data_IF_143925640888
#
_entry.id   IF_143925640888
#
_cell.length_a   1.000
_cell.length_b   1.000
_cell.length_c   1.000
_cell.angle_alpha   90.00
_cell.angle_beta   90.00
_cell.angle_gamma   90.00
#
_symmetry.space_group_name_H-M   'P 1'
#
loop_
_entity.id
_entity.type
_entity.pdbx_description
1 polymer ?
#
# COMPACT_ATOMS: atom_id res chain seq x y z
N UNK A 1 -21.06 0.38 -35.66
CA UNK A 1 -21.33 0.05 -36.84
C UNK A 1 -21.35 0.69 -38.13
N UNK A 2 -20.87 0.84 -38.80
CA UNK A 2 -20.69 1.70 -40.25
C UNK A 2 -21.98 1.24 -41.13
N UNK A 3 -22.38 2.35 -41.47
CA UNK A 3 -23.93 2.25 -42.33
C UNK A 3 -24.94 1.55 -41.66
N UNK A 4 -25.24 1.48 -40.55
CA UNK A 4 -26.77 2.01 -40.15
C UNK A 4 -26.89 2.64 -39.84
N UNK A 5 -25.78 3.75 -39.46
CA UNK A 5 -26.20 5.06 -38.22
C UNK A 5 -26.37 6.59 -39.15
N UNK A 6 -25.71 6.31 -40.51
CA UNK A 6 -25.57 7.44 -41.24
C UNK A 6 -26.01 7.88 -42.79
N UNK A 7 -27.25 7.55 -42.39
CA UNK A 7 -28.06 7.48 -44.21
C UNK A 7 -29.01 8.85 -43.99
N UNK A 8 -29.37 9.49 -43.10
CA UNK A 8 -30.04 10.68 -43.06
C UNK A 8 -29.54 11.78 -42.07
N UNK A 9 -28.77 13.09 -41.94
CA UNK A 9 -27.66 13.48 -41.32
C UNK A 9 -28.42 14.30 -40.06
N UNK A 10 -30.14 14.06 -40.00
CA UNK A 10 -31.11 14.05 -38.77
C UNK A 10 -30.83 12.71 -37.48
N UNK A 11 -30.06 12.24 -37.32
CA UNK A 11 -29.89 11.20 -36.43
C UNK A 11 -29.41 11.98 -34.97
N UNK A 12 -30.08 12.49 -34.54
CA UNK A 12 -29.77 13.16 -32.96
C UNK A 12 -29.25 12.29 -32.12
N UNK A 13 -27.97 11.41 -31.94
CA UNK A 13 -27.42 11.07 -31.55
C UNK A 13 -26.03 11.41 -31.23
N UNK A 14 -25.66 11.85 -29.87
CA UNK A 14 -24.28 12.18 -29.63
C UNK A 14 -23.63 11.34 -28.82
N UNK A 15 -22.54 11.42 -28.86
CA UNK A 15 -21.52 10.25 -28.09
C UNK A 15 -20.12 10.75 -27.39
N UNK A 16 -20.42 11.08 -26.28
CA UNK A 16 -19.14 12.09 -25.58
C UNK A 16 -18.13 10.86 -24.92
N UNK A 17 -16.97 10.99 -25.08
CA UNK A 17 -16.25 10.18 -24.19
C UNK A 17 -15.04 11.21 -24.00
N UNK A 18 -14.53 10.88 -22.42
CA UNK A 18 -14.05 11.04 -21.66
C UNK A 18 -12.95 10.88 -21.24
N UNK A 19 -11.38 10.82 -20.97
CA UNK A 19 -10.85 9.22 -20.56
C UNK A 19 -9.88 10.69 -19.66
N UNK A 20 -9.63 10.30 -18.43
CA UNK A 20 -8.46 10.79 -17.74
C UNK A 20 -7.10 9.77 -17.48
N UNK A 21 -6.22 9.94 -17.56
CA UNK A 21 -5.15 9.67 -16.86
C UNK A 21 -4.10 10.25 -16.12
N UNK A 22 -3.94 10.19 -15.05
CA UNK A 22 -3.02 10.95 -13.79
C UNK A 22 -2.01 10.01 -13.20
N UNK A 23 -0.47 10.20 -13.26
CA UNK A 23 0.36 9.80 -12.79
C UNK A 23 1.18 10.46 -11.76
N UNK A 24 0.91 10.24 -10.41
CA UNK A 24 1.42 10.97 -9.44
C UNK A 24 2.87 10.17 -8.60
N UNK A 25 3.78 10.91 -8.61
CA UNK A 25 4.95 10.27 -7.96
C UNK A 25 4.94 11.64 -6.78
N UNK A 26 4.91 10.99 -5.40
CA UNK A 26 5.02 11.45 -4.10
C UNK A 26 6.34 10.76 -3.26
N UNK A 27 8.08 11.67 -3.17
CA UNK A 27 8.57 11.22 -2.24
C UNK A 27 8.52 11.33 -1.32
N UNK A 28 8.73 10.06 -0.37
CA UNK A 28 8.01 9.77 0.92
C UNK A 28 9.34 9.18 2.08
N UNK A 29 9.87 9.52 2.75
CA UNK A 29 10.81 9.22 3.47
C UNK A 29 10.37 8.81 4.83
N UNK A 30 10.28 7.28 4.68
CA UNK A 30 9.86 6.48 6.30
C UNK A 30 10.99 5.94 6.88
N UNK A 31 11.28 6.23 8.18
CA UNK A 31 12.21 6.16 9.36
C UNK A 31 11.58 4.60 10.00
N UNK A 32 12.66 4.09 10.41
CA UNK A 32 11.89 2.94 11.78
C UNK A 32 13.32 2.14 11.71
N UNK A 33 12.51 1.54 12.93
CA UNK A 33 13.84 0.86 13.77
C UNK A 33 13.92 -0.86 13.27
N UNK A 34 15.30 -1.27 12.63
CA UNK A 34 15.67 -2.48 12.55
C UNK A 34 16.73 -3.06 13.17
N UNK A 35 17.00 -4.58 13.56
CA UNK A 35 17.93 -4.72 14.10
C UNK A 35 19.09 -4.50 14.29
N UNK A 36 19.83 -4.60 14.77
CA UNK A 36 21.27 -4.62 14.23
C UNK A 36 22.24 -5.86 14.07
N UNK A 37 23.22 -5.91 13.14
CA UNK A 37 23.75 -7.38 13.26
C UNK A 37 24.34 -7.94 14.89
N UNK A 38 24.58 -7.43 15.61
CA UNK A 38 24.99 -7.65 16.79
C UNK A 38 24.17 -8.38 17.28
N UNK A 39 22.92 -7.75 17.64
CA UNK A 39 21.55 -8.40 17.82
C UNK A 39 20.67 -9.81 17.68
N UNK A 40 21.19 -9.94 16.32
CA UNK A 40 20.63 -10.86 15.28
C UNK A 40 22.21 -12.09 15.99
N UNK A 41 22.78 -11.59 16.11
CA UNK A 41 24.09 -12.39 16.40
C UNK A 41 23.88 -12.79 17.91
N UNK A 42 22.75 -12.49 19.18
CA UNK A 42 23.19 -12.40 20.44
C UNK A 42 23.52 -11.88 21.78
N UNK A 43 24.31 -10.52 20.39
CA UNK A 43 24.69 -9.50 21.72
C UNK A 43 23.53 -8.05 21.48
N UNK A 44 23.26 -8.19 22.98
CA UNK A 44 22.14 -7.16 22.99
C UNK A 44 23.34 -6.21 23.74
N UNK A 45 24.77 -5.97 24.52
CA UNK A 45 25.60 -5.25 24.53
C UNK A 45 25.03 -3.44 24.42
N UNK A 46 25.17 -3.66 23.09
CA UNK A 46 24.69 -2.23 22.91
C UNK A 46 23.03 -1.47 22.72
N UNK A 47 22.31 -2.54 23.22
CA UNK A 47 20.39 -1.84 23.04
C UNK A 47 20.53 -0.70 24.31
N UNK A 48 19.39 0.38 23.38
CA UNK A 48 19.21 1.34 24.14
C UNK A 48 18.35 0.90 25.09
N UNK A 49 17.61 -0.47 25.14
CA UNK A 49 16.38 -0.52 25.69
C UNK A 49 16.36 -1.35 27.10
N UNK A 50 17.25 -1.63 27.29
CA UNK A 50 17.54 -2.27 28.69
C UNK A 50 17.32 -1.76 29.89
N UNK A 51 17.45 -0.79 30.25
CA UNK A 51 16.86 0.24 31.22
C UNK A 51 16.03 -0.17 32.47
N UNK A 52 15.10 -0.91 32.10
CA UNK A 52 13.71 -0.97 33.02
C UNK A 52 14.01 -2.68 33.80
N UNK A 53 14.85 -3.36 33.42
CA UNK A 53 15.30 -4.68 34.42
C UNK A 53 16.79 -5.21 34.81
N UNK A 54 17.41 -3.56 35.05
CA UNK A 54 18.59 -3.99 35.49
C UNK A 54 19.87 -4.33 34.51
N UNK A 55 19.70 -4.23 33.41
CA UNK A 55 20.53 -4.49 32.06
C UNK A 55 20.92 -5.46 31.99
N UNK A 56 19.90 -6.45 32.55
CA UNK A 56 20.49 -7.93 31.80
C UNK A 56 19.39 -8.78 31.32
N UNK A 57 19.93 -9.79 30.05
CA UNK A 57 18.44 -10.63 29.96
C UNK A 57 18.33 -11.80 30.61
N UNK A 58 16.92 -11.52 30.98
CA UNK A 58 16.17 -12.71 32.01
C UNK A 58 14.78 -13.18 31.68
N UNK A 59 15.22 -14.71 31.63
CA UNK A 59 14.00 -15.79 31.13
C UNK A 59 12.90 -15.45 32.46
N UNK A 60 11.69 -15.58 31.72
CA UNK A 60 10.39 -15.79 32.73
C UNK A 60 10.32 -17.41 32.94
N UNK A 61 9.45 -17.70 33.60
CA UNK A 61 9.29 -18.85 34.75
C UNK A 61 8.99 -20.02 33.52
N UNK A 62 8.40 -19.33 32.36
CA UNK A 62 8.22 -19.71 31.22
C UNK A 62 9.00 -20.74 30.29
N UNK A 63 9.48 -19.52 29.95
CA UNK A 63 10.96 -19.66 29.18
C UNK A 63 12.13 -20.85 29.79
N UNK A 64 12.19 -20.16 31.38
CA UNK A 64 13.23 -21.54 32.08
C UNK A 64 12.80 -22.92 31.46
N UNK A 65 11.08 -22.88 31.71
CA UNK A 65 10.99 -24.69 31.93
C UNK A 65 10.86 -24.90 30.11
N UNK A 66 10.94 -24.44 29.72
CA UNK A 66 11.03 -24.15 27.98
C UNK A 66 12.21 -25.02 27.77
N UNK A 67 13.47 -24.19 28.09
CA UNK A 67 14.79 -24.22 27.49
C UNK A 67 15.34 -24.81 28.90
N UNK A 68 14.64 -25.64 29.83
CA UNK A 68 15.28 -26.74 30.85
C UNK A 68 16.72 -27.24 30.17
N UNK A 69 17.78 -27.08 30.49
CA UNK A 69 18.79 -27.75 30.72
C UNK A 69 19.81 -27.30 29.21
N UNK A 70 19.55 -26.10 28.64
CA UNK A 70 20.01 -25.29 27.32
C UNK A 70 21.01 -24.11 27.69
N UNK A 71 22.21 -24.06 27.34
CA UNK A 71 22.76 -22.77 28.07
C UNK A 71 22.70 -21.59 26.77
N UNK A 72 21.11 -21.41 27.12
CA UNK A 72 20.52 -20.16 26.18
C UNK A 72 21.00 -18.66 26.39
N UNK A 73 21.18 -18.27 27.84
CA UNK A 73 22.08 -16.96 28.40
C UNK A 73 23.71 -17.65 28.68
N UNK A 74 24.58 -17.14 27.56
CA UNK A 74 25.87 -16.83 27.48
C UNK A 74 26.18 -15.95 28.58
N UNK A 75 25.92 -14.95 28.84
CA UNK A 75 26.22 -13.57 29.46
C UNK A 75 24.86 -13.23 30.30
N UNK A 76 25.24 -11.87 30.70
CA UNK A 76 24.00 -10.90 31.24
C UNK A 76 23.56 -10.01 29.88
N UNK A 77 24.24 -10.15 28.67
CA UNK A 77 23.75 -9.34 27.68
C UNK A 77 23.61 -10.07 26.32
N UNK A 78 24.17 -11.57 26.22
CA UNK A 78 24.52 -12.48 25.40
C UNK A 78 23.84 -13.63 25.10
N UNK A 79 23.10 -14.20 24.39
CA UNK A 79 22.55 -14.82 23.70
C UNK A 79 23.09 -16.07 23.24
N UNK A 80 23.46 -17.36 22.95
CA UNK A 80 23.74 -18.22 22.43
C UNK A 80 22.62 -18.20 21.33
N UNK A 81 23.17 -18.01 19.83
CA UNK A 81 22.66 -18.32 18.82
C UNK A 81 22.08 -19.60 17.53
N UNK A 82 22.94 -21.16 18.66
CA UNK A 82 22.31 -22.19 18.96
C UNK A 82 20.81 -22.82 19.33
N UNK A 83 20.59 -21.59 20.15
CA UNK A 83 19.22 -21.49 20.83
C UNK A 83 18.03 -20.41 19.87
N UNK A 84 18.62 -20.14 18.92
CA UNK A 84 17.73 -19.29 17.80
C UNK A 84 16.99 -20.33 16.70
N UNK A 85 15.78 -20.41 16.79
CA UNK A 85 15.12 -21.29 15.78
C UNK A 85 15.95 -20.86 14.16
N UNK A 86 16.45 -21.38 13.33
CA UNK A 86 16.65 -21.42 11.81
C UNK A 86 15.48 -20.84 11.26
N UNK A 87 14.54 -20.97 11.18
CA UNK A 87 13.81 -20.25 10.26
C UNK A 87 13.15 -19.04 11.04
N UNK A 88 12.99 -18.49 11.73
CA UNK A 88 12.94 -17.61 12.53
C UNK A 88 14.02 -16.51 11.84
N UNK A 89 15.61 -16.92 12.25
CA UNK A 89 16.40 -16.66 11.56
C UNK A 89 16.42 -16.15 10.00
N UNK A 90 16.27 -17.48 9.59
CA UNK A 90 15.65 -17.09 8.02
C UNK A 90 14.87 -16.05 7.92
N UNK A 91 13.77 -15.93 7.79
CA UNK A 91 12.73 -14.90 8.02
C UNK A 91 12.92 -13.61 8.18
N UNK A 92 13.66 -13.49 9.38
CA UNK A 92 14.47 -11.94 10.02
C UNK A 92 15.74 -11.56 8.63
N UNK A 93 16.23 -12.44 8.16
CA UNK A 93 17.11 -12.34 6.90
C UNK A 93 17.19 -11.69 5.70
N UNK A 94 15.33 -12.15 5.30
CA UNK A 94 14.57 -12.47 4.24
C UNK A 94 13.84 -10.90 3.99
N UNK A 95 13.49 -10.73 5.24
CA UNK A 95 12.73 -9.51 5.40
C UNK A 95 12.68 -8.48 6.06
N UNK A 96 13.66 -8.54 6.82
CA UNK A 96 14.00 -7.65 7.40
C UNK A 96 15.59 -7.02 6.92
N UNK A 97 15.98 -5.70 6.77
CA UNK A 97 17.51 -5.54 6.03
C UNK A 97 18.10 -5.09 7.25
N UNK A 98 19.65 -5.10 7.18
CA UNK A 98 20.29 -4.38 8.20
C UNK A 98 20.09 -2.67 8.09
N UNK A 99 20.46 -2.29 9.69
CA UNK A 99 20.13 -0.43 9.67
C UNK A 99 21.01 -0.08 8.83
N UNK A 100 20.81 0.74 8.14
CA UNK A 100 21.53 1.53 6.93
C UNK A 100 21.77 3.14 6.98
N UNK A 101 21.15 3.69 8.88
CA UNK A 101 21.56 4.50 9.31
C UNK A 101 21.80 4.27 10.61
N UNK A 102 22.85 3.83 11.28
CA UNK A 102 23.58 3.65 12.51
C UNK A 102 23.51 4.54 13.50
N UNK A 103 23.61 5.43 13.17
CA UNK A 103 24.05 7.02 14.01
C UNK A 103 22.30 7.51 14.51
N UNK A 104 21.33 7.35 13.72
CA UNK A 104 20.04 7.43 13.94
C UNK A 104 19.23 6.74 15.38
N UNK A 105 20.12 6.11 16.35
CA UNK A 105 19.31 5.85 17.29
C UNK A 105 18.48 4.87 17.09
N UNK A 106 17.48 4.74 17.93
CA UNK A 106 16.66 3.82 17.70
C UNK A 106 15.97 3.53 16.07
N UNK A 107 15.51 5.01 15.40
CA UNK A 107 15.22 5.03 14.15
C UNK A 107 16.43 4.95 13.24
N UNK A 108 16.83 3.55 13.12
CA UNK A 108 18.47 3.45 12.12
C UNK A 108 18.03 2.97 10.96
N UNK A 109 16.64 3.09 10.45
CA UNK A 109 16.72 2.81 8.81
C UNK A 109 16.23 3.78 8.47
N UNK A 110 16.46 4.40 7.52
CA UNK A 110 16.22 5.45 6.19
C UNK A 110 15.24 4.76 4.74
N UNK A 111 13.96 4.70 4.30
CA UNK A 111 13.54 4.35 3.71
C UNK A 111 13.38 5.66 2.56
N UNK A 112 14.22 6.13 1.49
CA UNK A 112 13.61 7.18 0.74
C UNK A 112 12.60 6.81 -0.22
N UNK A 113 11.87 6.37 -0.33
CA UNK A 113 11.07 5.46 -1.03
C UNK A 113 10.12 6.84 -1.90
N UNK A 114 9.27 6.06 -2.64
CA UNK A 114 8.04 7.15 -3.25
C UNK A 114 7.26 5.99 -3.39
N UNK A 115 5.76 7.33 -3.28
CA UNK A 115 4.76 6.41 -3.39
C UNK A 115 3.93 7.15 -4.43
N UNK A 116 3.59 6.18 -5.28
CA UNK A 116 3.03 6.34 -7.24
C UNK A 116 1.67 5.51 -6.64
N UNK A 117 1.00 6.69 -7.31
CA UNK A 117 -0.93 6.35 -7.78
C UNK A 117 -1.01 7.19 -8.89
N UNK A 118 -1.36 5.59 -9.29
CA UNK A 118 -1.56 5.39 -10.92
C UNK A 118 -3.29 5.64 -10.87
N UNK A 119 -4.28 6.96 -11.51
CA UNK A 119 -5.39 6.57 -11.50
C UNK A 119 -5.92 7.10 -12.96
N UNK A 120 -7.11 6.44 -13.61
CA UNK A 120 -7.75 6.36 -14.72
C UNK A 120 -9.14 6.50 -14.14
N UNK A 121 -10.01 7.49 -15.30
CA UNK A 121 -11.08 7.62 -15.02
C UNK A 121 -12.03 7.72 -16.91
N UNK A 122 -12.46 7.04 -17.09
CA UNK A 122 -13.47 6.83 -18.15
C UNK A 122 -14.91 6.97 -17.71
N UNK A 123 -15.61 8.20 -18.79
CA UNK A 123 -16.61 8.21 -18.70
C UNK A 123 -17.26 8.64 -20.17
N UNK A 124 -18.21 7.82 -20.33
CA UNK A 124 -19.49 7.79 -21.49
C UNK A 124 -20.42 8.00 -21.67
N UNK A 125 -20.53 8.71 -21.92
CA UNK A 125 -22.36 9.39 -22.04
C UNK A 125 -22.78 9.28 -23.77
N UNK A 126 -24.29 9.16 -24.03
CA UNK A 126 -25.02 9.07 -24.96
C UNK A 126 -26.20 9.56 -24.83
N UNK A 127 -26.20 10.75 -25.77
CA UNK A 127 -27.45 10.98 -25.47
C UNK A 127 -28.35 11.23 -27.32
N UNK A 128 -29.68 10.61 -26.85
CA UNK A 128 -30.49 10.30 -28.06
C UNK A 128 -31.82 11.27 -27.94
N UNK A 129 -31.47 12.03 -29.44
CA UNK A 129 -33.09 12.65 -29.33
C UNK A 129 -34.02 12.12 -30.19
N UNK A 130 -34.81 12.33 -29.21
CA UNK A 130 -35.97 11.32 -30.10
C UNK A 130 -37.65 12.68 -30.35
N UNK A 131 -37.09 13.45 -31.57
CA UNK A 131 -37.52 14.79 -31.90
C UNK A 131 -37.44 15.77 -30.80
N UNK A 132 -38.40 17.05 -31.41
CA UNK A 132 -38.01 18.49 -30.76
C UNK A 132 -37.88 18.20 -28.96
N UNK A 133 -38.55 17.79 -28.34
CA UNK A 133 -39.32 17.88 -26.82
C UNK A 133 -38.82 16.54 -26.46
N UNK A 134 -38.19 15.26 -26.74
CA UNK A 134 -37.26 14.52 -25.25
C UNK A 134 -35.79 13.86 -25.68
N UNK A 135 -35.05 13.76 -24.81
CA UNK A 135 -33.83 13.29 -24.83
C UNK A 135 -33.76 12.38 -23.77
N UNK A 136 -32.95 11.28 -24.30
CA UNK A 136 -32.66 10.46 -23.22
C UNK A 136 -31.09 10.06 -23.24
N UNK A 137 -30.49 10.28 -21.94
CA UNK A 137 -29.08 10.18 -21.51
C UNK A 137 -28.94 8.99 -20.93
N UNK A 138 -28.00 8.19 -21.47
CA UNK A 138 -27.46 7.08 -20.79
C UNK A 138 -26.00 8.02 -20.28
N UNK A 139 -25.44 7.71 -18.95
CA UNK A 139 -23.87 7.91 -18.80
C UNK A 139 -23.30 6.54 -18.55
N UNK A 140 -22.02 6.03 -18.03
CA UNK A 140 -21.74 5.17 -17.85
C UNK A 140 -19.94 6.05 -17.72
N UNK A 141 -19.64 5.56 -15.82
CA UNK A 141 -18.36 6.07 -15.49
C UNK A 141 -17.88 4.71 -14.94
N UNK A 142 -16.67 4.97 -14.95
CA UNK A 142 -15.63 3.70 -15.14
C UNK A 142 -14.49 4.75 -14.26
N UNK A 143 -13.89 4.63 -13.03
CA UNK A 143 -12.60 4.79 -12.34
C UNK A 143 -12.18 3.88 -11.77
N UNK A 144 -10.63 3.94 -11.45
CA UNK A 144 -9.60 2.68 -11.43
C UNK A 144 -8.49 3.43 -10.70
N UNK A 145 -8.20 3.42 -9.44
CA UNK A 145 -6.77 3.76 -8.36
C UNK A 145 -6.29 2.74 -7.77
N UNK A 146 -4.87 2.98 -8.87
CA UNK A 146 -3.80 2.16 -8.19
C UNK A 146 -2.64 2.92 -7.36
N UNK A 147 -2.93 2.64 -6.39
CA UNK A 147 -2.39 3.47 -5.00
C UNK A 147 -0.87 2.18 -4.96
N UNK A 148 0.21 2.58 -4.97
CA UNK A 148 1.40 1.69 -4.75
C UNK A 148 2.64 2.44 -3.59
N UNK A 149 2.31 2.22 -2.34
CA UNK A 149 3.28 3.17 -1.72
C UNK A 149 4.67 2.52 -0.99
N UNK A 150 5.66 3.19 -0.70
CA UNK A 150 6.83 2.71 -1.04
C UNK A 150 7.65 2.06 0.61
N UNK A 151 6.48 1.31 1.72
CA UNK A 151 6.15 0.89 2.23
C UNK A 151 5.30 -0.18 2.34
N UNK A 152 4.65 -0.93 3.46
CA UNK A 152 3.21 -1.06 3.78
C UNK A 152 2.80 -0.49 4.29
N UNK A 153 1.57 -0.41 3.95
CA UNK A 153 0.53 0.35 4.47
C UNK A 153 0.12 0.01 5.95
N UNK A 154 0.23 -1.31 6.26
CA UNK A 154 -0.29 -2.11 7.00
C UNK A 154 0.73 -2.95 7.64
N UNK A 155 1.53 -1.72 8.98
CA UNK A 155 2.99 -2.75 9.51
C UNK A 155 3.74 -1.86 9.94
N UNK A 156 4.64 -2.06 10.70
CA UNK A 156 5.51 -1.13 11.15
C UNK A 156 6.93 -2.06 10.95
N UNK A 157 6.88 -2.35 9.31
CA UNK A 157 8.16 -2.74 8.44
C UNK A 157 8.15 -1.41 7.83
N UNK A 158 9.81 -0.57 7.73
CA UNK A 158 10.15 0.78 6.30
C UNK A 158 10.79 -0.07 5.31
N UNK A 159 10.85 -1.42 5.40
CA UNK A 159 11.68 -1.74 4.29
C UNK A 159 11.16 -2.31 3.21
N UNK A 160 11.79 -2.13 1.97
CA UNK A 160 10.92 -2.41 0.55
C UNK A 160 11.14 -3.31 0.31
N UNK A 161 11.30 -4.61 1.15
CA UNK A 161 11.05 -5.83 1.14
C UNK A 161 9.92 -6.61 1.01
N UNK A 162 8.78 -6.23 1.54
CA UNK A 162 7.11 -6.50 1.73
C UNK A 162 7.27 -5.45 0.96
N UNK A 163 5.72 -5.64 -0.28
CA UNK A 163 5.26 -4.12 -1.02
C UNK A 163 3.89 -4.57 -1.17
N UNK A 164 3.47 -3.40 -0.91
CA UNK A 164 1.76 -3.69 -1.30
C UNK A 164 1.28 -2.58 -2.54
N UNK A 165 0.55 -2.86 -3.21
CA UNK A 165 -0.65 -2.42 -4.07
C UNK A 165 -2.11 -2.32 -3.66
N UNK A 166 -2.75 -1.13 -3.31
CA UNK A 166 -4.06 -1.07 -3.44
C UNK A 166 -4.77 -0.47 -4.16
N UNK A 167 -5.74 -1.92 -5.01
CA UNK A 167 -6.41 -1.67 -5.99
C UNK A 167 -7.78 -0.77 -5.67
N UNK A 168 -8.25 -0.22 -5.97
CA UNK A 168 -9.78 0.66 -6.25
C UNK A 168 -10.52 0.77 -7.22
N UNK A 169 -11.61 0.57 -7.25
CA UNK A 169 -12.74 0.58 -8.47
C UNK A 169 -13.84 1.14 -8.17
N UNK A 170 -14.82 2.17 -9.22
CA UNK A 170 -15.61 2.65 -9.12
C UNK A 170 -16.93 2.70 -10.57
N UNK A 171 -17.67 1.89 -10.41
CA UNK A 171 -18.93 1.92 -10.96
C UNK A 171 -20.21 2.38 -11.22
N UNK A 172 -20.16 3.54 -12.02
CA UNK A 172 -21.20 4.46 -11.66
C UNK A 172 -22.49 4.59 -13.13
N UNK A 173 -23.25 3.57 -13.22
CA UNK A 173 -24.07 3.30 -14.12
C UNK A 173 -25.26 4.42 -14.07
N UNK A 174 -25.60 5.47 -14.97
CA UNK A 174 -26.83 6.30 -15.06
C UNK A 174 -27.84 6.59 -16.06
N UNK A 175 -29.02 6.71 -15.79
CA UNK A 175 -30.01 6.39 -16.81
C UNK A 175 -31.14 7.14 -16.56
N UNK A 176 -31.09 8.23 -17.26
CA UNK A 176 -32.03 9.84 -16.88
C UNK A 176 -33.09 10.14 -17.78
N UNK A 177 -34.43 10.48 -17.38
CA UNK A 177 -34.83 10.73 -18.78
C UNK A 177 -36.14 11.93 -18.43
N UNK A 178 -36.49 12.88 -19.22
CA UNK A 178 -37.13 13.87 -19.74
C UNK A 178 -37.04 15.45 -19.19
N UNK A 179 -36.21 16.11 -20.10
CA UNK A 179 -36.23 17.52 -19.69
C UNK A 179 -37.34 18.27 -21.28
N UNK A 180 -38.57 18.38 -20.91
CA UNK A 180 -39.44 18.92 -21.96
C UNK A 180 -39.04 20.36 -22.05
N UNK A 181 -38.32 20.61 -22.80
CA UNK A 181 -38.47 22.08 -23.20
C UNK A 181 -39.33 22.82 -23.56
N UNK A 182 -40.18 23.42 -22.62
CA UNK A 182 -41.29 24.39 -22.92
C UNK A 182 -39.99 25.64 -23.08
N UNK A 183 -40.55 25.87 -24.85
CA UNK A 183 -40.00 26.98 -25.42
C UNK A 183 -41.12 27.85 -24.99
N UNK A 184 -40.80 28.66 -24.17
CA UNK A 184 -41.90 30.44 -23.81
C UNK A 184 -41.00 31.13 -25.16
N UNK A 185 -42.01 31.84 -25.69
CA UNK A 185 -42.04 32.68 -26.80
C UNK A 185 -41.86 32.48 -28.38
#
# INVERSE_FOLDING_TARGET
IPHIYNRNRDKNTFFFVNEEWRVIHSGSTVRGAMIPEAMRNGDFSGSTTFGDKGNQLVFDDAANNFLAGKNCLTGPTTLNTACFDPNAVAILKHYWPLPNNPAGGFNNYINPGVDVIDQRNDAYRIDQYFGQKLVLMGRFMYEEVKDSPPNLAWGPNPAPTTRQSIYTTGRTPWCGSLLTSARAW
#
